data_IF_296864104276
#
_entry.id   IF_296864104276
#
_cell.length_a   1.000
_cell.length_b   1.000
_cell.length_c   1.000
_cell.angle_alpha   90.00
_cell.angle_beta   90.00
_cell.angle_gamma   90.00
#
_symmetry.space_group_name_H-M   'P 1'
#
loop_
_entity.id
_entity.type
_entity.pdbx_description
1 polymer ?
#
# COMPACT_ATOMS: atom_id res chain seq x y z
N UNK A 1 23.91 4.32 -21.29
CA UNK A 1 22.55 5.27 -21.20
C UNK A 1 22.69 5.60 -20.18
N UNK A 2 22.71 6.95 -19.72
CA UNK A 2 22.64 7.90 -18.55
C UNK A 2 21.51 7.94 -17.81
N UNK A 3 22.14 7.17 -16.59
CA UNK A 3 21.09 7.36 -15.22
C UNK A 3 20.29 8.23 -14.72
N UNK A 4 19.53 8.82 -15.38
CA UNK A 4 19.41 9.98 -14.67
C UNK A 4 18.07 9.99 -13.06
N UNK A 5 18.80 9.64 -12.27
CA UNK A 5 18.62 9.46 -10.72
C UNK A 5 17.78 11.24 -10.47
N UNK A 6 16.54 11.18 -10.35
CA UNK A 6 16.27 12.51 -9.47
C UNK A 6 16.03 12.07 -8.41
N UNK A 7 16.57 12.97 -7.82
CA UNK A 7 16.62 12.77 -5.80
C UNK A 7 15.98 14.62 -6.36
N UNK A 8 14.37 14.30 -5.75
CA UNK A 8 13.78 15.44 -5.59
C UNK A 8 13.77 15.71 -4.07
N UNK A 9 15.06 16.88 -4.20
CA UNK A 9 15.26 17.35 -2.43
C UNK A 9 14.80 19.14 -3.10
N UNK A 10 13.57 19.03 -2.33
CA UNK A 10 13.17 20.39 -1.91
C UNK A 10 13.03 20.63 -1.05
N UNK A 11 13.79 21.00 0.54
CA UNK A 11 13.41 21.32 1.75
C UNK A 11 13.49 23.01 1.91
N UNK A 12 12.61 23.71 1.94
CA UNK A 12 12.29 25.18 2.72
C UNK A 12 13.24 25.04 4.30
N UNK A 13 14.29 25.31 4.72
CA UNK A 13 14.83 25.12 5.70
C UNK A 13 14.67 25.91 6.74
N UNK A 14 13.96 25.79 8.11
CA UNK A 14 13.80 26.36 8.91
C UNK A 14 14.12 26.12 10.21
N UNK A 15 15.55 26.55 10.69
CA UNK A 15 15.75 26.83 12.08
C UNK A 15 16.34 25.55 12.99
N UNK A 16 17.46 25.84 13.15
CA UNK A 16 18.66 25.25 14.33
C UNK A 16 18.30 25.23 15.49
N UNK A 17 18.48 24.16 16.78
CA UNK A 17 18.74 24.31 17.76
C UNK A 17 19.46 23.60 18.53
N UNK A 18 21.15 23.71 18.95
CA UNK A 18 21.98 23.55 19.56
C UNK A 18 21.49 22.31 20.82
N UNK A 19 22.60 21.61 21.06
CA UNK A 19 23.29 20.74 22.13
C UNK A 19 22.38 19.59 23.26
N UNK A 20 22.82 18.42 22.76
CA UNK A 20 23.70 17.73 24.00
C UNK A 20 23.71 16.31 23.51
N UNK A 21 25.35 15.91 23.99
CA UNK A 21 24.96 14.09 23.31
C UNK A 21 25.13 13.13 24.11
N UNK A 22 24.92 11.75 23.25
CA UNK A 22 25.23 10.49 23.72
C UNK A 22 24.58 9.72 24.64
N UNK A 23 23.48 8.61 24.12
CA UNK A 23 23.21 7.48 24.53
C UNK A 23 23.01 6.20 23.34
N UNK A 24 23.84 5.35 23.18
CA UNK A 24 23.90 4.00 22.05
C UNK A 24 22.56 3.32 22.47
N UNK A 25 21.44 4.00 21.41
CA UNK A 25 20.54 3.16 21.29
C UNK A 25 20.30 3.28 19.42
N UNK A 26 19.97 2.49 18.86
CA UNK A 26 20.26 2.33 17.48
C UNK A 26 19.40 3.37 17.12
N UNK A 27 20.28 4.05 16.23
CA UNK A 27 19.88 5.74 15.78
C UNK A 27 18.50 5.80 15.51
N UNK A 28 17.91 6.75 16.05
CA UNK A 28 16.41 6.88 16.19
C UNK A 28 17.18 8.13 15.08
N UNK A 29 17.06 7.83 13.52
CA UNK A 29 17.64 8.73 12.52
C UNK A 29 15.92 9.71 12.59
N UNK A 30 16.23 11.04 13.32
CA UNK A 30 15.04 11.63 13.27
C UNK A 30 14.67 11.66 11.71
N UNK A 31 13.60 11.29 11.25
CA UNK A 31 12.70 11.27 9.83
C UNK A 31 13.16 12.80 9.56
N UNK A 32 12.86 12.62 8.24
CA UNK A 32 13.05 13.99 7.53
C UNK A 32 11.55 14.35 7.19
N UNK A 33 11.21 15.63 7.94
CA UNK A 33 10.14 16.02 7.98
C UNK A 33 9.19 16.86 6.57
N UNK A 34 8.51 16.08 5.76
CA UNK A 34 8.48 16.68 4.62
C UNK A 34 6.87 17.22 4.11
N UNK A 35 6.74 18.70 4.23
CA UNK A 35 5.03 19.04 4.63
C UNK A 35 4.17 18.50 3.70
N UNK A 36 4.40 17.94 1.84
CA UNK A 36 3.29 17.87 1.20
C UNK A 36 4.10 16.84 0.60
N UNK A 37 3.43 15.52 0.20
CA UNK A 37 4.33 14.75 -0.69
C UNK A 37 2.95 14.94 -2.08
N UNK A 38 3.86 15.64 -3.12
CA UNK A 38 3.15 15.62 -4.59
C UNK A 38 3.82 14.68 -5.15
N UNK A 39 2.89 13.44 -5.48
CA UNK A 39 3.18 12.36 -6.18
C UNK A 39 2.77 12.41 -7.63
N UNK A 40 2.18 13.59 -8.26
CA UNK A 40 2.34 13.47 -9.98
C UNK A 40 3.61 14.13 -10.41
N UNK A 41 4.89 14.44 -9.23
CA UNK A 41 6.07 14.76 -9.67
C UNK A 41 6.65 13.55 -9.40
N UNK A 42 6.49 12.44 -8.87
CA UNK A 42 7.28 11.33 -9.05
C UNK A 42 6.87 10.17 -9.85
N UNK A 43 7.89 10.46 -11.11
CA UNK A 43 7.81 9.71 -12.16
C UNK A 43 9.10 9.54 -12.66
N UNK A 44 9.33 8.12 -13.71
CA UNK A 44 10.72 7.90 -14.07
C UNK A 44 11.14 6.67 -13.91
N UNK A 45 12.69 6.07 -13.99
CA UNK A 45 12.98 4.76 -14.00
C UNK A 45 13.40 4.02 -12.76
N UNK A 46 13.37 4.86 -11.76
CA UNK A 46 13.53 4.05 -10.23
C UNK A 46 13.14 5.85 -9.06
N UNK A 47 12.20 5.07 -8.16
CA UNK A 47 12.03 5.98 -6.80
C UNK A 47 12.04 5.81 -5.83
N UNK A 48 12.67 5.96 -4.87
CA UNK A 48 13.70 5.78 -3.67
C UNK A 48 12.97 7.02 -2.78
N UNK A 49 12.38 6.32 -1.46
CA UNK A 49 12.11 7.47 -0.36
C UNK A 49 12.28 6.51 0.83
N UNK A 50 12.79 7.28 1.95
CA UNK A 50 13.32 6.62 2.95
C UNK A 50 13.48 7.61 4.19
N UNK A 51 13.01 7.12 5.61
CA UNK A 51 13.30 8.00 6.66
C UNK A 51 12.57 9.27 6.31
N UNK A 52 11.29 9.20 6.01
CA UNK A 52 10.93 10.66 5.92
C UNK A 52 9.17 10.67 6.33
N UNK A 53 9.01 11.66 7.25
CA UNK A 53 7.75 11.59 7.69
C UNK A 53 6.76 12.85 6.75
N UNK A 54 5.65 12.45 6.28
CA UNK A 54 4.83 13.26 5.72
C UNK A 54 3.77 14.16 6.22
N UNK A 55 3.42 15.27 6.06
CA UNK A 55 2.53 16.16 6.84
C UNK A 55 1.27 15.70 6.05
N UNK A 56 1.07 15.54 4.82
CA UNK A 56 0.20 15.45 3.87
C UNK A 56 0.65 15.37 2.85
N UNK A 57 -0.46 14.27 2.35
CA UNK A 57 -0.18 13.43 0.78
C UNK A 57 -1.10 13.57 -0.04
N UNK A 58 -0.31 14.03 -1.23
CA UNK A 58 -1.63 14.40 -2.67
C UNK A 58 -2.51 13.34 -2.79
N UNK A 59 -3.97 13.17 -2.46
CA UNK A 59 -5.20 12.56 -2.87
C UNK A 59 -5.70 12.34 -4.31
N UNK A 60 -5.78 11.58 -5.12
CA UNK A 60 -5.06 10.14 -5.35
C UNK A 60 -3.72 10.48 -5.59
N UNK A 61 -2.54 9.85 -4.64
CA UNK A 61 -1.75 9.87 -4.43
C UNK A 61 -1.09 8.72 -5.60
N UNK A 62 -0.58 9.18 -7.11
CA UNK A 62 -0.13 8.03 -8.16
C UNK A 62 1.41 7.85 -8.00
N UNK A 63 2.15 7.04 -7.89
CA UNK A 63 3.58 7.06 -8.01
C UNK A 63 3.74 5.93 -9.36
N UNK A 64 4.31 5.98 -10.23
CA UNK A 64 4.88 4.89 -11.33
C UNK A 64 6.57 5.14 -11.57
N UNK A 65 6.68 3.85 -11.82
CA UNK A 65 8.66 4.11 -12.27
C UNK A 65 8.52 2.55 -12.32
N UNK A 66 10.05 1.91 -13.25
CA UNK A 66 10.42 0.92 -13.40
C UNK A 66 10.82 0.65 -11.88
N UNK A 67 11.25 0.97 -10.59
CA UNK A 67 11.57 0.47 -9.58
C UNK A 67 10.89 1.64 -8.42
N UNK A 68 10.46 0.61 -7.38
CA UNK A 68 10.21 1.47 -6.39
C UNK A 68 10.38 1.19 -4.63
N UNK A 69 11.03 1.71 -4.33
CA UNK A 69 11.47 1.61 -2.98
C UNK A 69 10.76 2.32 -2.06
N UNK A 70 10.33 2.31 -0.47
CA UNK A 70 9.83 3.06 0.49
C UNK A 70 10.20 2.34 1.75
N UNK A 71 10.65 3.45 2.16
CA UNK A 71 11.44 2.68 3.59
C UNK A 71 11.48 3.14 4.63
N UNK A 72 10.94 2.88 5.56
CA UNK A 72 11.27 3.71 7.28
C UNK A 72 10.34 4.84 7.09
N UNK A 73 8.90 5.21 6.35
CA UNK A 73 8.10 6.33 6.15
C UNK A 73 6.99 6.45 6.80
N UNK A 74 6.85 7.52 7.63
CA UNK A 74 5.46 7.78 7.94
C UNK A 74 4.41 8.22 6.95
N UNK A 75 2.92 7.96 6.24
CA UNK A 75 2.05 8.40 5.36
C UNK A 75 0.58 8.66 6.56
N UNK A 76 0.62 10.12 6.26
CA UNK A 76 -0.95 9.99 6.62
C UNK A 76 -2.04 9.71 5.53
N UNK A 77 -2.65 8.83 5.81
CA UNK A 77 -3.66 7.98 4.64
C UNK A 77 -4.89 8.48 5.00
N UNK A 78 -5.54 9.71 6.04
CA UNK A 78 -6.67 9.52 6.59
C UNK A 78 -7.59 10.15 5.33
N UNK A 79 -8.59 9.53 4.57
CA UNK A 79 -9.16 9.49 3.34
C UNK A 79 -8.50 9.75 1.68
N UNK A 80 -7.22 9.21 2.17
CA UNK A 80 -6.24 9.05 0.58
C UNK A 80 -6.50 7.61 0.64
N UNK A 81 -5.92 7.89 -1.43
CA UNK A 81 -5.49 6.59 -2.04
C UNK A 81 -4.42 6.66 -2.56
N UNK A 82 -3.55 5.64 -2.48
CA UNK A 82 -2.38 5.41 -3.22
C UNK A 82 -2.32 4.31 -3.86
N UNK A 83 -2.16 4.71 -4.90
CA UNK A 83 -1.60 4.12 -6.29
C UNK A 83 -0.61 3.89 -6.75
N UNK A 84 0.47 2.83 -6.45
CA UNK A 84 1.69 2.11 -7.03
C UNK A 84 1.59 1.47 -7.78
N UNK A 85 2.58 1.45 -8.88
CA UNK A 85 2.72 0.77 -10.17
C UNK A 85 4.24 0.87 -10.35
N UNK A 86 4.70 -0.11 -10.54
CA UNK A 86 6.00 -0.50 -11.17
C UNK A 86 6.36 -2.17 -11.43
N UNK A 87 7.77 -2.48 -12.17
CA UNK A 87 7.70 -3.32 -12.60
C UNK A 87 8.43 -4.25 -11.14
N UNK A 88 9.70 -3.41 -10.15
CA UNK A 88 9.84 -3.68 -8.93
C UNK A 88 9.34 -2.81 -7.61
N UNK A 89 9.10 -3.49 -6.59
CA UNK A 89 8.00 -2.68 -5.34
C UNK A 89 9.12 -3.35 -4.22
N UNK A 90 9.12 -2.45 -3.75
CA UNK A 90 9.78 -2.87 -2.45
C UNK A 90 9.20 -1.69 -0.99
N UNK A 91 8.50 -1.73 -0.15
CA UNK A 91 7.81 -1.13 0.58
C UNK A 91 8.02 -1.80 2.21
N UNK A 92 8.90 -1.29 2.58
CA UNK A 92 9.35 -2.10 4.17
C UNK A 92 9.09 -0.78 5.27
N UNK A 93 9.10 -1.67 6.39
CA UNK A 93 9.08 -0.57 7.42
C UNK A 93 8.29 0.72 7.48
N UNK A 94 6.88 0.94 6.88
CA UNK A 94 6.74 2.16 6.58
C UNK A 94 5.21 2.29 7.67
N UNK A 95 4.46 3.56 7.95
CA UNK A 95 3.68 3.34 9.11
C UNK A 95 2.92 4.31 7.78
N UNK A 96 1.65 3.50 8.00
CA UNK A 96 0.33 4.37 7.01
C UNK A 96 -0.59 4.22 8.12
N UNK A 97 -1.06 5.58 8.29
CA UNK A 97 -2.03 6.13 9.82
C UNK A 97 -3.28 6.85 9.36
N UNK A 98 -3.93 6.73 9.39
CA UNK A 98 -5.74 7.04 9.20
C UNK A 98 -6.64 6.32 8.96
N UNK A 99 -7.93 6.74 8.91
CA UNK A 99 -8.85 6.28 8.21
C UNK A 99 -9.31 6.30 7.07
N UNK A 100 -9.58 5.30 6.71
CA UNK A 100 -10.91 4.80 5.01
C UNK A 100 -9.08 5.25 3.94
N UNK A 101 -8.24 4.66 4.47
CA UNK A 101 -7.27 3.98 3.63
C UNK A 101 -7.51 3.22 2.06
N UNK A 102 -7.36 3.40 0.84
CA UNK A 102 -7.19 2.61 0.34
C UNK A 102 -5.54 2.67 -1.10
N UNK A 103 -5.23 1.64 -0.90
CA UNK A 103 -3.94 1.12 -1.26
C UNK A 103 -4.13 0.01 -2.52
N UNK A 104 -3.53 0.64 -3.86
CA UNK A 104 -3.35 -0.29 -4.94
C UNK A 104 -1.67 -0.46 -4.85
N UNK A 105 -1.80 -1.38 -5.34
CA UNK A 105 0.01 -2.08 -5.45
C UNK A 105 0.39 -2.83 -6.67
N UNK A 106 0.72 -2.37 -7.61
CA UNK A 106 0.73 -3.09 -8.75
C UNK A 106 2.29 -2.95 -9.50
N UNK A 107 2.58 -5.00 -10.27
CA UNK A 107 3.68 -5.13 -10.30
C UNK A 107 4.19 -6.15 -10.61
N UNK A 108 5.48 -6.94 -10.85
CA UNK A 108 5.94 -7.73 -11.29
C UNK A 108 6.78 -8.50 -10.05
N UNK A 109 7.42 -7.61 -9.46
CA UNK A 109 7.63 -8.39 -8.28
C UNK A 109 7.81 -7.08 -6.85
N UNK A 110 7.04 -7.76 -6.05
CA UNK A 110 6.28 -7.32 -4.77
C UNK A 110 7.25 -7.22 -4.21
N UNK A 111 7.28 -6.88 -2.87
CA UNK A 111 7.96 -7.38 -1.55
C UNK A 111 7.36 -6.31 -0.65
N UNK A 112 6.34 -6.33 0.47
CA UNK A 112 5.75 -6.19 1.77
C UNK A 112 6.17 -6.35 2.75
N UNK A 113 7.20 -6.00 3.41
CA UNK A 113 7.18 -6.26 4.92
C UNK A 113 7.75 -5.46 5.95
N UNK A 114 6.97 -5.50 7.03
CA UNK A 114 6.95 -5.07 8.49
C UNK A 114 6.35 -3.31 8.57
N UNK A 115 5.12 -3.18 7.39
CA UNK A 115 5.22 -2.18 7.40
C UNK A 115 3.48 -2.10 8.28
N UNK A 116 3.20 -1.32 8.84
CA UNK A 116 2.05 -1.23 9.73
C UNK A 116 0.73 0.43 9.08
N UNK A 117 -0.02 -0.98 9.21
CA UNK A 117 -1.79 -0.10 8.88
C UNK A 117 -2.27 0.34 10.16
N UNK A 118 -2.96 1.55 10.41
CA UNK A 118 -3.29 2.24 11.34
C UNK A 118 -4.93 2.46 11.18
N UNK A 119 -5.85 2.26 11.23
CA UNK A 119 -7.31 3.38 10.86
C UNK A 119 -8.12 2.27 10.63
N UNK A 120 -9.51 2.72 10.55
CA UNK A 120 -10.77 2.07 10.50
C UNK A 120 -11.04 2.19 8.60
N UNK A 121 -11.52 1.06 8.22
CA UNK A 121 -12.11 1.14 6.92
C UNK A 121 -10.90 1.19 5.83
N UNK A 122 -10.21 -0.24 5.71
CA UNK A 122 -8.63 -0.46 4.94
C UNK A 122 -8.93 -1.21 3.82
N UNK A 123 -8.31 -0.69 2.56
CA UNK A 123 -8.77 -1.37 1.18
C UNK A 123 -6.80 -1.65 0.58
N UNK A 124 -6.86 -3.36 0.70
CA UNK A 124 -5.30 -3.36 0.25
C UNK A 124 -5.65 -4.19 -0.73
N UNK A 125 -5.26 -3.55 -1.98
CA UNK A 125 -5.34 -4.34 -3.78
C UNK A 125 -3.86 -4.59 -3.80
N UNK A 126 -3.27 -5.85 -3.50
CA UNK A 126 -1.81 -6.31 -4.14
C UNK A 126 -1.73 -7.15 -5.39
N UNK A 127 -1.45 -6.81 -6.34
CA UNK A 127 -1.13 -7.29 -7.05
C UNK A 127 -0.03 -7.44 -8.53
N UNK A 128 0.23 -9.14 -8.25
CA UNK A 128 1.90 -9.21 -9.35
C UNK A 128 2.12 -10.39 -9.74
N UNK A 129 3.24 -10.53 -10.31
CA UNK A 129 3.54 -11.91 -11.19
C UNK A 129 4.26 -12.54 -10.07
N UNK A 130 5.09 -11.99 -8.74
CA UNK A 130 5.67 -12.35 -7.79
C UNK A 130 5.25 -11.18 -6.47
N UNK A 131 4.68 -12.10 -5.63
CA UNK A 131 3.79 -11.01 -4.18
C UNK A 131 4.64 -11.68 -2.86
N UNK A 132 4.54 -10.76 -2.29
CA UNK A 132 5.50 -11.19 -0.51
C UNK A 132 5.15 -10.29 0.14
N UNK A 133 4.20 -10.83 1.29
CA UNK A 133 3.74 -10.06 2.68
C UNK A 133 3.98 -10.89 3.78
N UNK A 134 4.60 -9.70 4.46
CA UNK A 134 5.75 -10.72 5.34
C UNK A 134 5.58 -9.76 6.71
N UNK A 135 4.87 -10.21 7.35
CA UNK A 135 5.31 -9.24 9.00
C UNK A 135 4.48 -7.90 8.97
N UNK A 136 3.55 -7.83 8.05
CA UNK A 136 2.75 -6.62 8.50
C UNK A 136 1.75 -6.47 9.44
N UNK A 137 1.76 -5.47 9.80
CA UNK A 137 0.27 -5.38 10.58
C UNK A 137 -0.48 -4.33 10.31
N UNK A 138 -1.88 -5.27 10.23
CA UNK A 138 -3.01 -4.11 10.23
C UNK A 138 -4.00 -4.22 11.38
N UNK A 139 -4.18 -2.95 11.82
CA UNK A 139 -4.74 -2.24 12.98
C UNK A 139 -6.01 -1.47 12.64
N UNK A 140 -7.03 -2.24 13.19
CA UNK A 140 -8.42 -1.51 12.62
C UNK A 140 -9.39 -2.52 11.88
N UNK A 141 -10.89 -1.94 12.10
CA UNK A 141 -11.89 -2.76 11.57
C UNK A 141 -12.03 -2.67 9.76
N UNK A 142 -12.97 -3.27 9.26
CA UNK A 142 -13.39 -3.08 8.30
C UNK A 142 -12.53 -3.16 7.19
N UNK A 143 -12.20 -4.31 6.72
CA UNK A 143 -10.95 -4.64 6.23
C UNK A 143 -11.34 -5.31 4.98
N UNK A 144 -10.73 -4.90 3.75
CA UNK A 144 -10.96 -5.51 2.58
C UNK A 144 -9.40 -5.94 1.90
N UNK A 145 -8.78 -7.29 1.80
CA UNK A 145 -7.51 -7.26 1.75
C UNK A 145 -7.77 -8.34 0.14
N UNK A 146 -7.25 -7.57 -0.86
CA UNK A 146 -7.65 -8.48 -2.20
C UNK A 146 -5.49 -9.02 -2.56
N UNK A 147 -5.31 -10.00 -2.57
CA UNK A 147 -4.21 -10.38 -2.77
C UNK A 147 -4.07 -11.41 -4.24
N UNK A 148 -3.64 -10.87 -5.22
CA UNK A 148 -3.29 -11.60 -6.36
C UNK A 148 -1.89 -11.22 -7.40
N UNK A 149 -1.38 -12.70 -7.88
CA UNK A 149 -0.66 -12.99 -8.42
C UNK A 149 -0.32 -14.55 -8.89
N UNK A 150 0.93 -14.69 -9.73
CA UNK A 150 1.59 -15.88 -10.31
C UNK A 150 1.96 -17.16 -9.12
N UNK A 151 3.12 -16.17 -8.46
CA UNK A 151 3.17 -17.00 -7.16
C UNK A 151 2.94 -15.61 -6.01
N UNK A 152 2.73 -15.87 -4.87
CA UNK A 152 2.60 -15.27 -3.76
C UNK A 152 2.53 -16.23 -2.80
N UNK A 153 3.27 -15.09 -1.84
CA UNK A 153 3.68 -15.80 -0.08
C UNK A 153 3.34 -14.54 0.58
N UNK A 154 2.17 -15.11 1.57
CA UNK A 154 1.68 -14.06 2.63
C UNK A 154 1.94 -14.92 3.99
N UNK A 155 3.04 -14.03 4.71
CA UNK A 155 3.04 -14.87 6.10
C UNK A 155 3.16 -14.43 7.31
N UNK A 156 3.10 -14.08 8.54
CA UNK A 156 3.53 -13.77 9.75
C UNK A 156 2.84 -12.52 10.17
N UNK A 157 2.11 -12.58 9.05
CA UNK A 157 1.14 -10.69 9.20
C UNK A 157 0.12 -10.68 10.21
N UNK A 158 -0.10 -9.84 10.73
CA UNK A 158 -1.27 -9.58 12.09
C UNK A 158 -2.34 -8.58 11.71
N UNK A 159 -3.79 -9.37 11.06
CA UNK A 159 -5.06 -9.02 11.42
C UNK A 159 -5.66 -8.13 12.47
N UNK A 160 -5.56 -7.46 13.10
CA UNK A 160 -5.97 -6.97 14.44
C UNK A 160 -7.51 -5.93 14.13
N UNK A 161 -8.81 -6.70 14.70
CA UNK A 161 -9.52 -5.84 14.42
C UNK A 161 -10.78 -6.99 13.88
N UNK A 162 -11.80 -6.30 13.38
CA UNK A 162 -13.13 -7.05 13.30
C UNK A 162 -13.46 -7.07 11.84
N UNK A 163 -14.17 -7.84 11.09
CA UNK A 163 -14.81 -7.40 10.05
C UNK A 163 -13.80 -7.48 9.14
N UNK A 164 -12.98 -8.95 8.15
CA UNK A 164 -12.10 -8.60 7.35
C UNK A 164 -12.44 -9.60 6.40
N UNK A 165 -12.73 -9.05 5.57
CA UNK A 165 -12.87 -9.93 3.51
C UNK A 165 -11.32 -9.60 3.36
N UNK A 166 -11.01 -11.26 3.35
CA UNK A 166 -9.98 -11.46 2.86
C UNK A 166 -9.43 -12.18 1.61
N UNK A 167 -9.59 -12.08 0.25
CA UNK A 167 -9.51 -12.40 -1.13
C UNK A 167 -7.84 -12.92 -1.61
N UNK A 168 -7.72 -14.15 -1.76
CA UNK A 168 -6.70 -14.17 -2.46
C UNK A 168 -6.77 -15.34 -3.10
N UNK A 169 -6.32 -14.62 -4.63
CA UNK A 169 -6.26 -16.01 -5.64
C UNK A 169 -5.06 -15.81 -6.51
N UNK A 170 -4.89 -17.25 -6.72
CA UNK A 170 -3.44 -17.35 -7.50
C UNK A 170 -3.91 -17.49 -8.93
N UNK A 171 -3.03 -16.97 -9.97
CA UNK A 171 -3.52 -16.37 -11.57
C UNK A 171 -2.76 -16.85 -12.63
N UNK A 172 -2.73 -16.65 -13.64
CA UNK A 172 -1.76 -17.32 -14.58
C UNK A 172 -1.70 -15.35 -15.17
N UNK A 173 -0.11 -15.55 -15.24
CA UNK A 173 0.11 -14.21 -16.11
C UNK A 173 -0.71 -13.39 -17.06
N UNK A 174 -1.26 -14.04 -17.98
CA UNK A 174 -1.97 -13.72 -18.61
C UNK A 174 -3.33 -13.28 -18.22
N UNK A 175 -4.32 -13.73 -17.45
CA UNK A 175 -5.17 -13.54 -16.58
C UNK A 175 -4.74 -12.15 -15.72
N UNK A 176 -3.66 -12.32 -15.05
CA UNK A 176 -3.47 -10.71 -14.55
C UNK A 176 -3.56 -9.79 -15.18
N UNK A 177 -2.52 -9.73 -16.56
CA UNK A 177 -2.27 -8.44 -17.48
C UNK A 177 -3.82 -8.49 -18.29
N UNK A 178 -4.55 -9.08 -18.48
CA UNK A 178 -5.97 -8.70 -18.95
C UNK A 178 -6.97 -7.78 -17.97
N UNK A 179 -6.38 -7.84 -16.39
CA UNK A 179 -7.53 -7.15 -15.91
C UNK A 179 -6.00 -6.11 -15.68
N UNK A 180 -4.90 -5.84 -15.31
CA UNK A 180 -4.35 -4.57 -14.83
C UNK A 180 -3.01 -4.42 -16.01
N UNK A 181 -3.80 -4.41 -17.26
CA UNK A 181 -2.84 -4.18 -18.31
C UNK A 181 -2.15 -2.63 -18.90
N UNK A 182 -2.77 -1.82 -17.87
CA UNK A 182 -2.53 -0.53 -17.52
C UNK A 182 -1.17 -0.19 -16.85
N UNK A 183 -0.90 -1.38 -15.83
CA UNK A 183 -0.20 -1.12 -14.76
C UNK A 183 1.06 -1.89 -15.04
N UNK A 184 1.00 -2.93 -15.33
CA UNK A 184 1.78 -4.02 -15.66
C UNK A 184 2.66 -4.26 -17.20
N UNK A 185 3.76 -4.86 -17.26
CA UNK A 185 4.82 -4.46 -18.47
C UNK A 185 3.64 -5.23 -19.51
N UNK A 186 4.40 -4.65 -20.83
CA UNK A 186 3.46 -5.32 -21.77
C UNK A 186 3.95 -6.71 -22.29
N UNK A 187 5.75 -6.99 -22.07
CA UNK A 187 6.07 -8.29 -22.00
C UNK A 187 5.28 -9.45 -21.58
N UNK A 188 4.68 -9.24 -20.41
CA UNK A 188 3.92 -10.48 -19.71
C UNK A 188 2.73 -11.16 -20.37
N UNK A 189 1.96 -10.25 -21.31
CA UNK A 189 1.35 -10.59 -22.36
C UNK A 189 1.93 -12.28 -23.61
N UNK A 190 3.01 -11.71 -23.31
CA UNK A 190 3.71 -13.42 -23.92
C UNK A 190 4.54 -14.64 -22.54
N UNK A 191 3.90 -13.90 -21.87
CA UNK A 191 4.78 -14.72 -20.26
C UNK A 191 4.05 -15.74 -20.34
N UNK A 192 4.44 -17.15 -21.02
CA UNK A 192 3.64 -18.50 -20.29
C UNK A 192 4.29 -19.39 -19.01
N UNK A 193 4.10 -18.51 -17.73
CA UNK A 193 4.08 -18.84 -16.92
C UNK A 193 3.48 -20.43 -16.02
N UNK A 194 4.10 -21.49 -16.12
CA UNK A 194 3.63 -22.74 -15.83
C UNK A 194 3.03 -23.29 -14.42
N UNK A 195 3.85 -22.40 -13.19
CA UNK A 195 4.05 -22.63 -11.62
C UNK A 195 2.98 -21.22 -11.70
N UNK A 196 1.93 -21.83 -10.51
CA UNK A 196 0.90 -21.05 -9.97
C UNK A 196 1.20 -21.48 -8.50
N UNK A 197 1.41 -20.85 -7.68
CA UNK A 197 1.79 -20.57 -6.15
C UNK A 197 1.31 -19.99 -5.30
N UNK A 198 1.04 -20.46 -4.38
CA UNK A 198 -0.17 -19.55 -3.25
C UNK A 198 0.15 -20.32 -2.07
N UNK A 199 1.27 -19.57 -1.35
CA UNK A 199 1.48 -20.10 0.15
C UNK A 199 1.07 -18.41 1.33
N UNK A 200 0.21 -19.45 2.17
CA UNK A 200 -0.13 -18.93 3.63
C UNK A 200 0.14 -19.15 4.46
N UNK A 201 0.89 -18.77 5.13
CA UNK A 201 1.21 -19.46 6.60
C UNK A 201 1.38 -18.30 8.00
N UNK A 202 1.32 -18.77 8.88
CA UNK A 202 1.67 -17.86 10.55
C UNK A 202 0.69 -16.84 10.44
N UNK A 203 -0.28 -16.53 9.82
CA UNK A 203 -1.11 -15.32 9.51
C UNK A 203 -2.24 -15.38 10.78
N UNK A 204 -1.90 -13.95 11.55
CA UNK A 204 -2.86 -14.26 13.08
C UNK A 204 -4.14 -13.05 12.75
N UNK A 205 -5.21 -13.59 13.16
CA UNK A 205 -6.13 -13.19 13.24
C UNK A 205 -6.38 -12.54 14.30
N UNK A 206 -6.94 -11.13 14.84
CA UNK A 206 -7.30 -10.71 16.31
C UNK A 206 -8.34 -9.99 16.23
N UNK A 207 -9.55 -10.30 16.90
CA UNK A 207 -10.84 -9.73 17.18
C UNK A 207 -10.73 -8.30 17.95
N UNK A 208 -9.65 -7.71 18.23
CA UNK A 208 -9.47 -6.66 18.96
C UNK A 208 -8.46 -6.05 18.00
N UNK A 209 -8.32 -4.25 18.24
CA UNK A 209 -7.47 -3.14 17.71
C UNK A 209 -6.98 -2.41 18.53
N UNK A 210 -5.99 -1.95 18.07
CA UNK A 210 -5.53 -1.10 19.12
C UNK A 210 -4.79 0.15 19.30
N UNK A 211 -5.45 0.89 17.84
CA UNK A 211 -5.40 2.49 17.59
C UNK A 211 -7.42 2.99 17.89
N UNK A 212 -7.16 4.01 18.07
CA UNK A 212 -7.99 5.08 18.90
C UNK A 212 -8.82 5.56 17.75
N UNK A 213 -8.53 5.64 16.35
CA UNK A 213 -8.78 6.22 15.39
C UNK A 213 -10.27 6.48 14.52
N UNK A 214 -10.72 7.72 14.75
CA UNK A 214 -11.95 7.65 14.38
C UNK A 214 -12.28 7.31 12.74
N UNK A 215 -13.43 6.47 13.30
CA UNK A 215 -13.69 5.82 11.58
C UNK A 215 -13.70 6.64 10.44
N UNK A 216 -15.35 7.98 10.77
CA UNK A 216 -15.15 8.78 9.74
C UNK A 216 -16.43 8.32 9.21
N UNK A 217 -17.29 8.81 8.45
CA UNK A 217 -18.52 8.72 8.04
C UNK A 217 -18.74 7.48 6.70
N UNK A 218 -19.11 6.34 7.24
CA UNK A 218 -19.42 5.05 6.67
C UNK A 218 -20.09 5.60 5.33
N UNK A 219 -21.37 5.99 5.66
CA UNK A 219 -22.04 6.48 4.37
C UNK A 219 -21.28 7.18 3.54
N UNK A 220 -20.81 7.89 3.82
CA UNK A 220 -19.90 9.09 2.97
C UNK A 220 -18.75 8.54 2.34
N UNK A 221 -18.09 7.30 2.83
CA UNK A 221 -17.02 6.43 2.13
C UNK A 221 -17.64 5.61 1.25
N UNK A 222 -18.54 5.00 1.51
CA UNK A 222 -18.94 3.94 0.77
C UNK A 222 -19.32 4.52 -0.37
N UNK A 223 -20.24 5.77 -0.48
CA UNK A 223 -21.16 6.12 -1.38
C UNK A 223 -19.82 7.03 -2.44
N UNK A 224 -18.31 7.44 -2.06
CA UNK A 224 -17.52 7.55 -2.90
C UNK A 224 -16.79 6.23 -2.99
N UNK A 225 -17.03 5.31 -2.57
CA UNK A 225 -16.32 3.89 -2.98
C UNK A 225 -17.30 4.02 -4.88
N UNK A 226 -18.52 3.64 -4.47
CA UNK A 226 -19.31 2.91 -5.30
C UNK A 226 -19.73 4.04 -6.49
N UNK A 227 -19.67 5.28 -5.99
CA UNK A 227 -19.93 6.43 -7.16
C UNK A 227 -18.49 6.46 -7.81
N UNK A 228 -17.44 5.83 -8.04
CA UNK A 228 -16.25 5.64 -8.74
C UNK A 228 -15.37 6.90 -8.23
N UNK A 229 -15.62 8.17 -7.52
CA UNK A 229 -14.99 9.67 -6.76
C UNK A 229 -13.48 8.67 -5.80
N UNK A 230 -13.83 7.86 -5.23
CA UNK A 230 -12.42 7.33 -4.23
C UNK A 230 -11.88 5.83 -5.33
N UNK A 231 -12.64 4.90 -5.54
CA UNK A 231 -12.04 4.49 -6.11
C UNK A 231 -11.98 4.31 -7.67
N UNK A 232 -10.92 4.55 -8.10
CA UNK A 232 -11.07 4.59 -9.94
C UNK A 232 -11.02 3.28 -10.41
N UNK A 233 -11.60 2.44 -10.12
CA UNK A 233 -12.31 1.20 -10.95
C UNK A 233 -13.72 0.79 -11.92
N UNK A 234 -14.03 -0.40 -12.47
CA UNK A 234 -15.06 -0.57 -12.65
C UNK A 234 -15.69 -0.81 -12.03
N UNK A 235 -17.51 -0.39 -11.90
CA UNK A 235 -18.39 -0.73 -10.70
C UNK A 235 -18.74 -2.14 -10.89
N UNK A 236 -18.18 -3.18 -11.32
CA UNK A 236 -17.93 -4.37 -11.61
C UNK A 236 -16.90 -4.95 -11.15
N UNK A 237 -15.60 -4.45 -10.55
CA UNK A 237 -14.52 -4.94 -10.23
C UNK A 237 -14.95 -5.73 -9.10
N UNK A 238 -13.82 -7.45 -8.56
CA UNK A 238 -14.18 -8.06 -7.74
C UNK A 238 -13.61 -7.15 -5.99
N UNK A 239 -13.06 -6.31 -6.13
CA UNK A 239 -12.91 -5.37 -5.01
C UNK A 239 -14.08 -4.89 -4.82
N UNK A 240 -15.14 -3.82 -5.65
CA UNK A 240 -16.41 -3.49 -5.21
C UNK A 240 -17.20 -4.18 -4.52
N UNK A 241 -17.75 -5.79 -4.81
CA UNK A 241 -18.31 -6.78 -4.46
C UNK A 241 -17.76 -7.06 -2.93
N UNK A 242 -16.10 -7.33 -2.80
CA UNK A 242 -16.21 -7.56 -1.52
C UNK A 242 -16.35 -6.43 -0.48
N UNK A 243 -15.84 -5.27 -1.27
CA UNK A 243 -16.33 -4.20 0.14
C UNK A 243 -18.03 -3.93 0.17
N UNK A 244 -18.65 -4.47 -0.84
CA UNK A 244 -20.42 -4.35 -0.20
C UNK A 244 -20.81 -5.60 -0.02
N UNK A 245 -20.25 -6.75 -0.13
CA UNK A 245 -19.94 -8.17 0.84
C UNK A 245 -20.22 -7.70 2.38
N UNK A 246 -18.63 -7.06 2.53
CA UNK A 246 -18.22 -6.80 3.93
C UNK A 246 -19.21 -6.08 4.48
N UNK A 247 -19.78 -5.08 4.11
CA UNK A 247 -20.68 -3.95 4.75
C UNK A 247 -22.28 -4.49 4.94
N UNK A 248 -22.66 -5.09 3.83
CA UNK A 248 -23.88 -5.78 3.81
C UNK A 248 -24.18 -6.73 4.96
N UNK A 249 -23.36 -7.41 5.69
CA UNK A 249 -22.83 -8.55 6.41
C UNK A 249 -23.06 -7.53 8.10
N UNK A 250 -22.85 -7.01 7.90
CA UNK A 250 -22.44 -5.70 9.38
C UNK A 250 -23.12 -4.74 9.43
N UNK A 251 -23.81 -4.65 8.85
CA UNK A 251 -24.85 -3.24 8.51
C UNK A 251 -26.73 -3.64 7.98
#
# INVERSE_FOLDING_TARGET
>A
MFSKVVVVVLAMLGGTILGAPSSTTPTDERRQVVQYLNCSILTGNSIEISNTEFIEIESPCKIRASKIVLNNNVFPTFEKQLDISAENITIINNLFYGSQQDHRIVGNQIYLSTNVYVGQHQIHEVVGINVMVINNIYDGDYRVVKLMGNTFTETHNIYAGNSVSHNMTASRAEELFEEYSLELSSYLKYVALKSITAIQTNNYYIDTHFNELPSGSVVTYLARVFSGIKIFRKFDATISEQIRELYEQNF
#
